data_IF_551713290693
#
_entry.id   IF_551713290693
#
_cell.length_a   1.000
_cell.length_b   1.000
_cell.length_c   1.000
_cell.angle_alpha   90.00
_cell.angle_beta   90.00
_cell.angle_gamma   90.00
#
_symmetry.space_group_name_H-M   'P 1'
#
loop_
_entity.id
_entity.type
_entity.pdbx_description
1 polymer ?
#
# COMPACT_ATOMS: atom_id res chain seq x y z
N UNK A 1 -70.75 -41.24 -13.69
CA UNK A 1 -72.50 -41.19 -13.82
C UNK A 1 -72.29 -40.41 -15.08
N UNK A 2 -73.06 -40.22 -16.30
CA UNK A 2 -73.23 -39.18 -17.54
C UNK A 2 -74.51 -38.17 -16.64
N UNK A 3 -74.19 -36.91 -17.28
CA UNK A 3 -75.47 -36.16 -16.79
C UNK A 3 -76.21 -36.18 -17.74
N UNK A 4 -77.67 -35.62 -17.15
CA UNK A 4 -78.84 -35.67 -18.00
C UNK A 4 -79.57 -34.72 -18.27
N UNK A 5 -80.24 -34.30 -19.30
CA UNK A 5 -80.95 -32.95 -18.80
C UNK A 5 -81.80 -32.49 -17.95
N UNK A 6 -81.50 -31.72 -17.44
CA UNK A 6 -82.31 -30.81 -15.82
C UNK A 6 -80.87 -31.07 -15.52
N UNK A 7 -79.72 -31.45 -15.23
CA UNK A 7 -78.67 -31.50 -14.40
C UNK A 7 -78.03 -30.05 -14.38
N UNK A 8 -77.35 -29.03 -13.07
CA UNK A 8 -77.18 -28.13 -13.23
C UNK A 8 -75.66 -28.23 -13.28
N UNK A 9 -74.77 -27.74 -13.76
CA UNK A 9 -73.22 -27.59 -13.00
C UNK A 9 -72.67 -26.35 -12.65
N UNK A 10 -72.97 -26.73 -11.25
CA UNK A 10 -72.74 -25.37 -10.30
C UNK A 10 -71.07 -25.00 -10.47
N UNK A 11 -70.29 -25.88 -10.52
CA UNK A 11 -68.81 -25.44 -10.90
C UNK A 11 -68.25 -26.90 -11.38
N UNK A 12 -67.18 -26.37 -12.48
CA UNK A 12 -66.49 -28.11 -13.04
C UNK A 12 -64.83 -27.50 -12.13
N UNK A 13 -64.22 -28.32 -11.05
CA UNK A 13 -62.96 -28.26 -10.90
C UNK A 13 -61.91 -29.33 -11.70
N UNK A 14 -61.28 -28.51 -12.86
CA UNK A 14 -60.28 -29.27 -13.30
C UNK A 14 -59.39 -29.92 -12.15
N UNK A 15 -59.25 -31.54 -12.11
CA UNK A 15 -58.23 -32.41 -11.30
C UNK A 15 -57.24 -32.31 -12.54
N UNK A 16 -55.85 -31.71 -12.10
CA UNK A 16 -54.44 -32.13 -13.23
C UNK A 16 -53.47 -30.79 -13.16
N UNK A 17 -52.48 -31.17 -14.28
CA UNK A 17 -51.53 -30.27 -14.72
C UNK A 17 -52.37 -29.07 -15.09
N UNK A 18 -52.66 -28.59 -14.02
CA UNK A 18 -53.35 -26.85 -14.35
C UNK A 18 -52.30 -26.26 -15.06
N UNK A 19 -52.75 -25.95 -16.02
CA UNK A 19 -52.55 -24.57 -16.48
C UNK A 19 -51.74 -23.56 -15.88
N UNK A 20 -51.00 -23.45 -17.48
CA UNK A 20 -50.42 -22.01 -17.01
C UNK A 20 -51.61 -21.10 -16.85
N UNK A 21 -51.84 -20.43 -15.73
CA UNK A 21 -52.68 -20.11 -15.21
C UNK A 21 -52.47 -18.54 -15.35
N UNK A 22 -51.22 -18.23 -16.22
CA UNK A 22 -51.30 -17.20 -16.56
C UNK A 22 -50.01 -16.32 -15.00
N UNK A 23 -49.46 -15.24 -15.72
CA UNK A 23 -49.10 -14.34 -14.38
C UNK A 23 -49.43 -14.43 -13.08
N UNK A 24 -48.70 -14.68 -12.25
CA UNK A 24 -48.88 -14.96 -10.51
C UNK A 24 -49.36 -13.08 -10.52
N UNK A 25 -50.52 -13.28 -9.58
CA UNK A 25 -50.90 -11.81 -8.80
C UNK A 25 -49.42 -11.41 -8.13
N UNK A 26 -49.80 -9.62 -8.37
CA UNK A 26 -48.69 -8.96 -7.46
C UNK A 26 -48.92 -9.68 -6.10
N UNK A 27 -47.24 -9.86 -5.56
CA UNK A 27 -46.93 -10.58 -4.03
C UNK A 27 -47.42 -11.94 -3.66
N UNK A 28 -47.68 -12.35 -4.60
CA UNK A 28 -48.45 -14.32 -4.41
C UNK A 28 -46.81 -15.12 -4.33
N UNK A 29 -45.81 -14.64 -5.23
CA UNK A 29 -44.84 -15.53 -5.50
C UNK A 29 -43.71 -15.03 -4.03
N UNK A 30 -44.17 -16.26 -2.81
CA UNK A 30 -43.29 -16.20 -1.72
C UNK A 30 -41.89 -17.01 -1.95
N UNK A 31 -41.09 -16.62 -0.95
CA UNK A 31 -39.95 -17.72 -1.12
C UNK A 31 -40.07 -18.92 -0.85
N UNK A 32 -41.10 -19.61 -0.43
CA UNK A 32 -41.56 -20.39 -0.17
C UNK A 32 -42.03 -21.62 -1.53
N UNK A 33 -42.44 -20.74 -2.30
CA UNK A 33 -42.88 -21.32 -3.84
C UNK A 33 -42.10 -20.92 -5.08
N UNK A 34 -40.60 -21.13 -4.63
CA UNK A 34 -39.19 -20.89 -5.20
C UNK A 34 -38.60 -22.09 -4.49
N UNK A 35 -38.38 -23.06 -5.64
CA UNK A 35 -37.70 -24.16 -5.39
C UNK A 35 -36.17 -23.96 -4.84
N UNK A 36 -35.45 -24.72 -4.40
CA UNK A 36 -33.82 -24.54 -4.24
C UNK A 36 -33.34 -24.43 -5.96
N UNK A 37 -32.72 -23.78 -5.80
CA UNK A 37 -31.81 -23.39 -7.17
C UNK A 37 -33.13 -23.13 -8.31
N UNK A 38 -33.73 -22.93 -8.43
CA UNK A 38 -34.49 -22.44 -9.49
C UNK A 38 -34.38 -21.30 -9.78
N UNK A 39 -33.53 -20.15 -9.45
CA UNK A 39 -33.71 -19.02 -9.62
C UNK A 39 -31.70 -19.14 -10.47
N UNK A 40 -31.88 -19.38 -11.76
CA UNK A 40 -30.97 -19.50 -12.40
C UNK A 40 -29.63 -18.55 -12.90
N UNK A 41 -28.88 -18.29 -13.20
CA UNK A 41 -28.18 -16.89 -13.82
C UNK A 41 -29.18 -16.68 -15.61
N UNK A 42 -29.22 -17.94 -15.85
CA UNK A 42 -30.09 -18.17 -17.46
C UNK A 42 -31.61 -16.50 -16.96
N UNK A 43 -32.21 -17.06 -15.48
CA UNK A 43 -33.54 -16.74 -15.54
C UNK A 43 -33.47 -14.86 -14.69
N UNK A 44 -32.20 -14.85 -14.69
CA UNK A 44 -32.05 -13.08 -14.32
C UNK A 44 -31.68 -12.34 -15.40
N UNK A 45 -32.24 -11.51 -15.72
CA UNK A 45 -32.12 -10.31 -16.74
C UNK A 45 -30.59 -9.32 -16.80
N UNK A 46 -29.66 -8.96 -17.44
CA UNK A 46 -28.79 -8.14 -16.80
C UNK A 46 -29.04 -6.97 -16.30
N UNK A 47 -30.49 -6.48 -16.23
CA UNK A 47 -30.67 -5.10 -16.16
C UNK A 47 -30.67 -5.19 -14.47
N UNK A 48 -30.51 -6.06 -13.89
CA UNK A 48 -30.22 -6.65 -12.30
C UNK A 48 -29.06 -5.89 -11.45
N UNK A 49 -28.43 -5.63 -13.11
CA UNK A 49 -27.18 -4.87 -12.59
C UNK A 49 -26.92 -3.84 -13.49
N UNK A 50 -27.54 -3.46 -15.14
CA UNK A 50 -27.61 -2.70 -15.73
C UNK A 50 -28.37 -1.60 -15.82
N UNK A 51 -30.04 -1.88 -15.22
CA UNK A 51 -30.63 -1.12 -14.78
C UNK A 51 -30.53 -0.53 -13.52
N UNK A 52 -29.60 -0.43 -12.53
CA UNK A 52 -29.17 0.01 -11.64
C UNK A 52 -28.62 1.31 -11.63
N UNK A 53 -28.97 2.61 -10.55
CA UNK A 53 -28.76 3.97 -10.88
C UNK A 53 -26.85 3.32 -10.51
N UNK A 54 -26.16 4.16 -11.41
CA UNK A 54 -24.18 3.85 -11.21
C UNK A 54 -23.92 5.27 -10.27
N UNK A 55 -23.30 4.05 -9.14
CA UNK A 55 -22.86 4.65 -7.91
C UNK A 55 -21.31 5.06 -7.82
N UNK A 56 -20.74 6.27 -7.94
CA UNK A 56 -19.45 6.83 -8.53
C UNK A 56 -19.18 7.35 -6.79
N UNK A 57 -19.40 6.93 -5.58
CA UNK A 57 -18.79 7.42 -4.51
C UNK A 57 -19.34 6.38 -3.45
N UNK A 58 -18.36 5.15 -3.67
CA UNK A 58 -18.51 4.11 -2.68
C UNK A 58 -17.89 4.13 -1.21
N UNK A 59 -19.10 3.97 -0.33
CA UNK A 59 -18.38 4.20 1.11
C UNK A 59 -17.67 2.54 1.66
N UNK A 60 -17.12 2.68 2.51
CA UNK A 60 -16.53 1.71 3.09
C UNK A 60 -17.35 0.35 3.64
N UNK A 61 -18.58 0.98 3.88
CA UNK A 61 -19.56 0.14 4.55
C UNK A 61 -20.47 -0.57 3.30
N UNK A 62 -20.18 0.09 2.08
CA UNK A 62 -20.69 -0.62 0.92
C UNK A 62 -20.72 -2.01 0.78
N UNK A 63 -21.33 -2.78 -0.03
CA UNK A 63 -21.37 -4.18 0.37
C UNK A 63 -21.41 -4.49 -1.58
N UNK A 64 -20.19 -6.14 -1.82
CA UNK A 64 -20.49 -6.54 -3.33
C UNK A 64 -20.92 -7.54 -3.11
N UNK A 65 -21.29 -8.48 -3.84
CA UNK A 65 -22.03 -10.18 -3.79
C UNK A 65 -20.57 -10.26 -4.67
N UNK A 66 -20.17 -11.32 -3.79
CA UNK A 66 -19.48 -12.64 -4.15
C UNK A 66 -19.59 -13.69 -4.10
N UNK A 67 -19.27 -14.91 -5.06
CA UNK A 67 -19.26 -15.97 -4.93
C UNK A 67 -17.36 -16.87 -3.72
N UNK A 68 -18.03 -17.44 -2.59
CA UNK A 68 -16.84 -17.38 -1.82
C UNK A 68 -16.42 -19.44 -1.96
N UNK A 69 -15.66 -19.61 -3.11
CA UNK A 69 -15.29 -20.63 -3.71
C UNK A 69 -14.89 -21.54 -2.47
N UNK A 70 -14.55 -21.45 -1.30
CA UNK A 70 -14.46 -22.11 -0.19
C UNK A 70 -15.36 -22.57 0.67
N UNK A 71 -16.63 -21.74 0.66
CA UNK A 71 -17.70 -21.96 1.52
C UNK A 71 -18.52 -22.77 0.14
N UNK A 72 -18.86 -22.62 -1.24
CA UNK A 72 -19.44 -23.14 -2.20
C UNK A 72 -20.91 -22.04 -1.86
N UNK A 73 -20.95 -20.99 -1.84
CA UNK A 73 -21.88 -20.17 -1.28
C UNK A 73 -21.70 -18.61 -1.74
N UNK A 74 -23.15 -18.02 -1.90
CA UNK A 74 -22.99 -16.41 -2.23
C UNK A 74 -23.04 -15.58 -0.45
N UNK A 75 -21.69 -14.75 -0.70
CA UNK A 75 -21.28 -14.12 0.19
C UNK A 75 -21.57 -12.60 0.27
N UNK A 76 -21.33 -11.52 0.98
CA UNK A 76 -21.13 -10.12 1.09
C UNK A 76 -19.79 -10.12 1.46
N UNK A 77 -18.91 -9.01 0.53
CA UNK A 77 -17.58 -8.59 0.83
C UNK A 77 -17.79 -6.76 1.06
N UNK A 78 -17.52 -6.22 1.60
CA UNK A 78 -17.48 -4.65 2.48
C UNK A 78 -16.54 -3.88 0.93
N UNK A 79 -16.32 -2.88 0.61
CA UNK A 79 -15.46 -2.14 -0.09
C UNK A 79 -14.40 -1.94 0.78
N UNK A 80 -14.28 -2.04 1.94
CA UNK A 80 -12.84 -2.16 2.74
C UNK A 80 -12.29 -2.90 2.84
N UNK A 81 -12.96 -4.24 2.63
CA UNK A 81 -12.35 -5.62 2.86
C UNK A 81 -11.99 -6.09 1.27
N UNK A 82 -12.62 -5.51 0.48
CA UNK A 82 -12.61 -6.10 -1.33
C UNK A 82 -10.77 -4.70 -1.65
N UNK A 83 -10.84 -3.79 -0.91
CA UNK A 83 -9.96 -3.49 -1.51
C UNK A 83 -8.30 -3.35 -0.45
N UNK A 84 -8.65 -3.66 0.60
CA UNK A 84 -8.19 -4.63 1.19
C UNK A 84 -6.93 -5.97 0.55
N UNK A 85 -7.91 -6.43 -0.12
CA UNK A 85 -7.05 -7.93 -0.97
C UNK A 85 -6.70 -7.08 -2.26
N UNK A 86 -6.72 -5.49 -2.54
CA UNK A 86 -6.29 -5.25 -4.19
C UNK A 86 -5.13 -3.82 -3.96
N UNK A 87 -3.75 -4.97 -3.90
CA UNK A 87 -2.96 -3.58 -3.77
C UNK A 87 -2.24 -2.82 -2.30
N UNK A 88 -1.06 -3.14 -2.10
CA UNK A 88 -0.96 -3.18 -0.62
C UNK A 88 -0.69 -1.62 -0.80
N UNK A 89 -1.07 -0.54 0.52
CA UNK A 89 -0.50 0.71 0.63
C UNK A 89 1.22 0.69 0.44
N UNK A 90 1.84 1.82 0.37
CA UNK A 90 3.38 1.75 0.40
C UNK A 90 3.54 2.02 1.79
N UNK A 91 3.76 1.40 2.28
CA UNK A 91 3.54 0.95 3.86
C UNK A 91 4.12 0.24 4.77
N UNK A 92 5.29 0.43 5.23
CA UNK A 92 6.13 1.56 5.85
C UNK A 92 6.68 2.45 5.09
N UNK A 93 6.14 3.72 5.36
CA UNK A 93 6.81 4.62 4.71
C UNK A 93 7.44 5.99 5.38
N UNK A 94 8.40 6.42 5.46
CA UNK A 94 9.22 7.67 6.11
C UNK A 94 9.32 8.37 5.39
N UNK A 95 9.48 9.90 5.85
CA UNK A 95 10.71 11.02 4.89
C UNK A 95 11.20 11.84 6.63
N UNK A 96 12.73 11.90 6.41
CA UNK A 96 13.35 12.74 7.31
C UNK A 96 14.13 13.74 7.27
N UNK A 97 14.63 14.21 8.08
CA UNK A 97 15.41 15.42 7.67
C UNK A 97 16.38 16.03 8.73
N UNK A 98 17.70 16.44 8.83
CA UNK A 98 18.48 17.62 9.53
C UNK A 98 17.64 18.77 9.43
N UNK A 99 17.00 18.88 10.91
CA UNK A 99 16.61 20.05 11.79
C UNK A 99 17.11 20.84 12.67
N UNK A 100 17.70 20.29 13.77
CA UNK A 100 18.49 20.67 14.72
C UNK A 100 19.77 21.58 14.81
N UNK A 101 20.27 21.92 13.13
CA UNK A 101 20.73 22.67 12.73
C UNK A 101 21.71 22.16 12.37
N UNK A 102 22.71 22.27 11.48
CA UNK A 102 24.38 22.17 10.51
C UNK A 102 25.02 20.94 11.42
N UNK A 103 25.26 20.10 10.97
CA UNK A 103 26.13 19.32 11.64
C UNK A 103 27.40 19.04 11.47
N UNK A 104 28.25 19.12 11.75
CA UNK A 104 29.64 18.65 11.68
C UNK A 104 30.58 17.56 11.51
N UNK A 105 31.08 17.34 9.96
CA UNK A 105 31.75 16.43 9.92
C UNK A 105 33.54 16.06 10.09
N UNK A 106 33.92 15.14 10.91
CA UNK A 106 35.27 14.90 10.60
C UNK A 106 35.89 14.44 9.26
N UNK A 107 36.56 14.81 8.76
CA UNK A 107 37.22 14.57 8.13
C UNK A 107 38.31 12.35 7.83
N UNK A 108 37.98 12.04 6.93
CA UNK A 108 38.50 10.91 7.17
C UNK A 108 37.81 9.51 8.03
N UNK A 109 36.80 9.92 8.23
CA UNK A 109 35.84 9.01 8.93
C UNK A 109 34.52 9.08 8.77
N UNK A 110 33.70 7.78 8.98
CA UNK A 110 32.52 7.36 8.31
C UNK A 110 31.98 8.20 9.99
N UNK A 111 30.54 9.12 9.11
CA UNK A 111 29.71 9.30 10.23
C UNK A 111 28.34 9.76 10.18
N UNK A 112 27.64 8.88 11.06
CA UNK A 112 26.33 8.84 10.62
C UNK A 112 25.40 10.30 10.75
N UNK A 113 24.41 10.34 9.12
CA UNK A 113 24.03 11.30 9.26
C UNK A 113 22.87 11.69 10.22
N UNK A 114 22.68 12.37 11.08
CA UNK A 114 21.82 13.06 11.64
C UNK A 114 20.59 13.53 11.38
N UNK A 115 19.77 12.66 10.80
CA UNK A 115 18.62 12.46 10.42
C UNK A 115 17.35 12.82 11.46
N UNK A 116 17.05 13.57 12.61
CA UNK A 116 17.04 13.97 13.49
C UNK A 116 15.05 14.51 13.80
N UNK A 117 14.75 14.60 12.39
CA UNK A 117 13.17 14.90 12.42
C UNK A 117 12.75 14.87 11.40
N UNK A 118 11.33 14.01 11.58
CA UNK A 118 10.49 13.32 10.78
C UNK A 118 9.72 14.74 10.02
N UNK A 119 9.37 14.19 8.92
CA UNK A 119 8.23 15.13 8.52
C UNK A 119 6.98 14.09 8.55
N UNK A 120 7.38 12.90 8.09
CA UNK A 120 6.34 11.79 8.26
C UNK A 120 6.95 10.35 8.57
N UNK A 121 6.17 9.53 9.18
CA UNK A 121 6.40 8.23 9.35
C UNK A 121 5.03 7.79 9.69
N UNK A 122 4.96 6.82 8.46
CA UNK A 122 3.95 5.96 8.51
C UNK A 122 3.96 4.29 8.67
N UNK A 123 3.53 3.99 9.78
CA UNK A 123 3.77 2.40 9.85
C UNK A 123 5.33 2.23 11.43
N UNK A 124 5.52 3.42 11.63
CA UNK A 124 6.28 3.60 13.02
C UNK A 124 7.93 2.70 12.60
N UNK A 125 8.79 2.71 11.82
CA UNK A 125 9.48 2.05 10.65
C UNK A 125 11.10 2.68 11.36
N UNK A 126 11.22 4.54 11.29
CA UNK A 126 11.87 5.08 11.23
C UNK A 126 12.10 5.65 13.44
N UNK A 127 13.42 5.47 13.57
CA UNK A 127 13.80 6.08 14.70
C UNK A 127 15.01 7.31 14.62
N UNK A 128 14.40 8.24 14.90
CA UNK A 128 14.84 9.91 15.31
C UNK A 128 16.29 9.76 16.45
N UNK A 129 16.44 8.79 17.40
CA UNK A 129 17.57 8.36 18.36
C UNK A 129 18.36 7.50 17.67
N UNK A 130 18.22 6.33 16.85
CA UNK A 130 19.08 5.96 16.15
C UNK A 130 19.59 6.13 15.10
N UNK A 131 18.77 7.18 14.39
CA UNK A 131 18.90 7.47 13.05
C UNK A 131 18.22 6.43 12.33
N UNK A 132 17.96 5.63 12.53
CA UNK A 132 17.61 4.17 11.24
C UNK A 132 16.69 3.95 11.03
N UNK A 133 15.85 3.44 9.82
CA UNK A 133 14.67 2.75 9.66
C UNK A 133 14.79 1.67 9.67
N UNK A 134 13.92 0.35 10.73
CA UNK A 134 13.58 -0.74 11.12
C UNK A 134 12.80 -1.18 10.61
N UNK A 135 12.73 -2.63 9.89
CA UNK A 135 11.39 -3.45 9.38
C UNK A 135 10.16 -3.60 10.48
N UNK A 136 9.24 -3.05 10.31
CA UNK A 136 8.50 -3.13 11.39
C UNK A 136 7.73 -4.50 11.66
N UNK A 137 7.12 -5.32 12.11
CA UNK A 137 6.64 -6.80 12.56
C UNK A 137 5.24 -6.59 11.51
N UNK A 138 5.60 -7.78 10.82
CA UNK A 138 4.48 -8.41 9.50
C UNK A 138 5.16 -7.22 8.04
N UNK A 139 6.17 -6.52 8.14
CA UNK A 139 5.94 -5.73 6.96
C UNK A 139 7.35 -6.33 5.79
N UNK A 140 7.92 -7.27 6.22
CA UNK A 140 9.25 -7.81 5.62
C UNK A 140 8.81 -7.43 3.66
N UNK A 141 9.60 -7.40 2.82
CA UNK A 141 9.44 -7.06 1.79
C UNK A 141 10.49 -6.70 1.37
N UNK A 142 9.90 -5.74 -0.28
CA UNK A 142 11.03 -5.03 -1.03
C UNK A 142 10.41 -3.48 -0.40
N UNK A 143 11.40 -2.67 -0.58
CA UNK A 143 11.55 -1.61 0.13
C UNK A 143 12.42 -0.67 -1.02
N UNK A 144 11.80 0.63 -1.02
CA UNK A 144 13.14 1.52 -1.91
C UNK A 144 13.45 3.08 -1.23
N UNK A 145 14.56 3.10 -1.10
CA UNK A 145 15.23 4.24 0.00
C UNK A 145 16.19 5.02 -0.79
N UNK A 146 15.87 6.17 -0.39
CA UNK A 146 16.66 7.37 -1.17
C UNK A 146 17.25 7.97 0.07
N UNK A 147 18.63 8.87 -0.09
CA UNK A 147 18.98 9.90 0.66
C UNK A 147 19.42 10.90 -0.25
N UNK A 148 19.78 12.21 0.57
CA UNK A 148 20.38 12.86 -0.12
C UNK A 148 21.03 14.07 0.61
N UNK A 149 21.89 15.03 0.55
CA UNK A 149 22.52 15.71 1.53
C UNK A 149 23.38 16.74 1.13
N UNK A 150 22.90 18.11 1.95
CA UNK A 150 23.85 18.79 1.37
C UNK A 150 25.41 19.00 1.94
N UNK A 151 25.95 19.80 1.46
CA UNK A 151 27.25 19.89 1.97
C UNK A 151 27.45 21.51 1.98
N UNK A 152 27.74 22.17 3.13
CA UNK A 152 28.47 23.01 2.95
C UNK A 152 29.86 23.58 2.63
N UNK A 153 29.77 24.37 1.43
CA UNK A 153 31.45 24.91 0.96
C UNK A 153 31.69 25.26 2.10
N UNK A 154 32.76 25.30 2.53
CA UNK A 154 33.73 26.20 3.12
C UNK A 154 34.27 26.82 2.06
N UNK A 155 34.34 28.19 2.37
CA UNK A 155 34.99 29.44 1.43
C UNK A 155 36.36 29.00 0.87
N UNK A 156 36.94 28.26 1.01
CA UNK A 156 38.57 27.73 1.24
C UNK A 156 38.13 27.11 -0.21
N UNK A 157 38.79 27.69 -0.88
CA UNK A 157 38.93 26.91 -2.64
C UNK A 157 40.21 26.10 -2.98
N UNK A 158 40.10 24.79 -2.20
CA UNK A 158 41.35 23.70 -2.15
C UNK A 158 41.43 23.53 -3.87
N UNK A 159 42.64 23.64 -4.15
CA UNK A 159 42.79 23.26 -5.68
C UNK A 159 42.65 21.90 -5.94
N UNK A 160 43.03 20.65 -4.57
CA UNK A 160 42.73 19.28 -4.27
C UNK A 160 41.29 18.96 -4.53
N UNK A 161 41.50 18.05 -5.21
CA UNK A 161 40.11 16.82 -5.52
C UNK A 161 39.62 16.51 -3.78
N UNK A 162 38.63 17.00 -3.74
CA UNK A 162 37.81 16.42 -2.27
C UNK A 162 36.92 15.03 -3.16
N UNK A 163 37.20 13.81 -2.18
CA UNK A 163 36.19 12.71 -2.22
C UNK A 163 34.98 12.51 -1.05
N UNK A 164 33.81 12.67 -1.88
CA UNK A 164 32.43 13.33 -0.92
C UNK A 164 31.87 11.63 -0.98
N UNK A 165 31.72 11.36 -0.44
CA UNK A 165 30.95 9.04 -0.42
C UNK A 165 29.90 9.32 0.63
N UNK A 166 28.59 9.40 -0.08
CA UNK A 166 27.14 8.95 1.03
C UNK A 166 27.30 7.49 0.81
N UNK A 167 26.48 7.31 2.40
CA UNK A 167 26.87 5.49 2.41
C UNK A 167 25.74 5.06 3.08
N UNK A 168 24.65 4.28 1.70
CA UNK A 168 23.46 3.81 2.75
C UNK A 168 23.79 1.96 3.12
N UNK A 169 23.62 1.93 4.41
CA UNK A 169 24.11 0.25 5.02
C UNK A 169 23.17 -0.06 5.16
N UNK A 170 22.91 -1.56 4.71
CA UNK A 170 21.76 -2.34 5.28
C UNK A 170 22.03 -3.30 5.96
N UNK A 171 21.66 -3.78 7.00
CA UNK A 171 21.99 -4.73 8.00
C UNK A 171 21.20 -5.55 8.48
N UNK A 172 21.10 -6.92 9.02
CA UNK A 172 19.81 -7.55 9.56
C UNK A 172 20.19 -7.50 10.65
N UNK A 173 18.76 -7.59 10.99
CA UNK A 173 18.52 -7.95 12.71
C UNK A 173 19.47 -8.55 14.11
N UNK A 174 20.28 -9.13 12.96
CA UNK A 174 21.86 -9.40 13.88
C UNK A 174 22.94 -8.75 13.85
N UNK A 175 22.70 -7.41 13.33
CA UNK A 175 23.70 -6.43 13.20
C UNK A 175 24.79 -7.18 12.12
N UNK A 176 24.40 -7.58 10.91
CA UNK A 176 25.26 -8.03 10.38
C UNK A 176 25.06 -7.44 8.89
N UNK A 177 25.94 -6.67 8.27
CA UNK A 177 26.02 -5.91 7.03
C UNK A 177 25.69 -6.77 6.15
N UNK A 178 24.56 -6.40 5.40
CA UNK A 178 23.69 -7.24 4.05
C UNK A 178 24.40 -6.74 2.80
N UNK A 179 24.33 -5.48 2.62
CA UNK A 179 24.90 -4.46 1.78
C UNK A 179 25.35 -2.87 1.89
N UNK A 180 26.15 -2.07 1.07
CA UNK A 180 26.46 -0.82 1.37
C UNK A 180 26.63 -0.36 -0.20
N UNK A 181 25.39 0.71 -0.49
CA UNK A 181 25.05 1.32 -1.01
C UNK A 181 26.15 2.43 -1.18
N UNK A 182 26.46 3.13 -2.36
CA UNK A 182 27.69 4.27 -2.41
C UNK A 182 27.16 4.89 -3.95
N UNK A 183 26.85 6.44 -3.15
CA UNK A 183 26.71 7.69 -4.49
C UNK A 183 28.05 8.39 -3.58
N UNK A 184 29.14 8.25 -4.73
CA UNK A 184 30.19 8.89 -4.71
C UNK A 184 30.62 10.05 -5.84
N UNK A 185 31.39 11.01 -5.29
CA UNK A 185 31.89 12.11 -6.19
C UNK A 185 33.18 13.36 -5.80
N UNK A 186 33.60 13.45 -7.01
CA UNK A 186 34.97 14.41 -6.42
C UNK A 186 34.32 15.94 -6.95
N UNK A 187 34.42 16.84 -5.85
CA UNK A 187 34.31 17.97 -6.09
C UNK A 187 35.56 18.96 -5.87
N UNK A 188 35.94 19.41 -7.11
CA UNK A 188 37.37 20.57 -6.90
C UNK A 188 37.00 21.73 -6.86
N UNK A 189 35.59 22.68 -7.64
CA UNK A 189 35.46 24.06 -6.72
C UNK A 189 33.68 24.01 -7.10
N UNK A 190 33.18 23.41 -6.41
CA UNK A 190 31.65 23.22 -6.30
C UNK A 190 31.13 24.28 -4.94
N UNK A 191 29.96 25.19 -4.58
CA UNK A 191 29.35 25.86 -3.98
C UNK A 191 28.40 24.83 -4.06
N UNK A 192 28.03 24.69 -2.53
CA UNK A 192 26.93 23.64 -1.44
C UNK A 192 26.59 22.22 -2.60
N UNK A 193 27.41 21.65 -2.63
CA UNK A 193 27.16 20.36 -3.50
C UNK A 193 26.45 19.50 -2.51
N UNK A 194 25.87 18.80 -3.45
CA UNK A 194 24.95 17.67 -2.94
C UNK A 194 24.78 16.38 -3.43
N UNK A 195 24.94 15.29 -2.48
CA UNK A 195 25.41 13.81 -3.01
C UNK A 195 23.95 13.47 -2.70
N UNK A 196 23.79 12.19 -3.69
CA UNK A 196 22.53 11.24 -3.22
C UNK A 196 22.85 10.05 -3.05
N UNK A 197 21.81 8.98 -2.89
CA UNK A 197 22.01 7.98 -3.00
C UNK A 197 20.83 6.93 -2.79
N UNK A 198 20.65 5.92 -3.87
CA UNK A 198 19.36 5.07 -3.65
C UNK A 198 19.56 3.61 -3.89
N UNK A 199 18.57 2.98 -3.29
CA UNK A 199 18.21 1.49 -2.80
C UNK A 199 17.35 1.41 -3.50
N UNK A 200 17.31 -0.16 -3.91
CA UNK A 200 16.17 -1.59 -3.87
C UNK A 200 16.34 -2.04 -2.71
N UNK A 201 15.88 -2.53 -1.45
CA UNK A 201 16.29 -3.51 -0.90
C UNK A 201 15.42 -4.67 -0.26
N UNK A 202 15.46 -5.58 -0.40
CA UNK A 202 14.18 -6.90 -0.06
C UNK A 202 14.89 -7.22 1.44
N UNK A 203 14.30 -6.77 2.72
CA UNK A 203 14.13 -6.67 3.84
C UNK A 203 13.46 -7.65 4.69
N UNK A 204 14.10 -8.44 5.66
CA UNK A 204 13.04 -8.87 6.32
C UNK A 204 12.99 -8.58 8.04
N UNK A 205 11.48 -8.83 8.58
CA UNK A 205 11.38 -8.22 10.11
C UNK A 205 12.98 -7.67 10.92
N UNK A 206 12.85 -6.75 11.40
CA UNK A 206 14.21 -6.22 11.73
C UNK A 206 15.06 -6.24 11.22
N UNK A 207 15.05 -6.15 10.32
CA UNK A 207 16.71 -5.50 9.30
C UNK A 207 16.70 -4.27 9.18
N UNK A 208 17.38 -3.31 9.46
CA UNK A 208 17.15 -1.81 9.53
C UNK A 208 18.55 -1.71 8.31
N UNK A 209 18.29 -0.07 7.93
CA UNK A 209 19.09 0.93 7.05
C UNK A 209 19.52 2.27 7.93
N UNK A 210 20.35 2.94 7.21
CA UNK A 210 21.14 3.88 7.95
C UNK A 210 22.35 4.75 6.99
N UNK A 211 22.02 5.55 7.46
CA UNK A 211 23.18 6.53 6.21
C UNK A 211 23.98 7.21 6.84
N UNK A 212 25.58 7.03 6.43
CA UNK A 212 26.70 7.42 6.72
C UNK A 212 27.50 8.46 5.31
N UNK A 213 28.47 9.26 6.16
CA UNK A 213 28.91 10.37 4.94
C UNK A 213 30.24 10.17 5.49
N UNK A 214 31.37 9.87 4.08
CA UNK A 214 32.68 10.15 4.39
C UNK A 214 33.20 10.93 3.62
N UNK A 215 34.38 11.62 4.14
CA UNK A 215 34.32 13.21 3.48
C UNK A 215 36.11 13.23 3.48
N UNK A 216 36.65 13.33 3.20
CA UNK A 216 38.42 13.68 3.19
C UNK A 216 38.54 14.73 4.02
N UNK A 217 38.03 15.53 4.16
CA UNK A 217 37.95 17.01 5.03
C UNK A 217 37.22 17.02 5.68
N UNK A 218 37.28 17.84 7.12
CA UNK A 218 36.29 18.22 8.01
C UNK A 218 35.14 19.36 7.10
N UNK A 219 34.26 19.16 7.45
CA UNK A 219 33.20 20.04 6.88
C UNK A 219 31.76 19.60 7.77
N UNK A 220 30.68 20.51 7.05
CA UNK A 220 29.40 20.39 7.70
C UNK A 220 28.38 20.50 6.57
N UNK A 221 27.05 19.55 6.92
CA UNK A 221 26.13 19.11 6.52
C UNK A 221 25.09 20.09 6.85
N UNK A 222 24.58 20.94 5.26
CA UNK A 222 23.36 21.64 5.72
C UNK A 222 22.15 20.87 6.47
N UNK A 223 21.59 21.88 7.61
CA UNK A 223 20.25 21.52 7.99
C UNK A 223 19.54 22.11 6.84
N UNK A 224 18.20 21.15 6.89
CA UNK A 224 16.69 21.65 6.52
C UNK A 224 16.47 20.45 5.43
N UNK A 225 15.08 20.70 5.28
CA UNK A 225 14.95 19.16 4.13
C UNK A 225 14.65 19.79 2.51
N UNK A 226 15.30 21.33 2.41
CA UNK A 226 16.00 21.39 0.72
C UNK A 226 16.91 20.97 1.01
N UNK A 227 18.05 20.39 1.33
CA UNK A 227 19.44 19.92 1.50
C UNK A 227 19.43 18.40 1.65
N UNK A 228 19.19 17.66 3.01
CA UNK A 228 19.26 16.68 3.58
C UNK A 228 18.09 16.00 3.93
N UNK A 229 17.82 15.13 3.47
CA UNK A 229 16.91 14.54 3.79
C UNK A 229 16.93 12.87 3.59
N UNK A 230 16.16 12.11 4.06
CA UNK A 230 16.45 10.08 3.91
C UNK A 230 14.91 10.07 4.19
N UNK A 231 14.76 8.92 3.22
CA UNK A 231 12.82 8.54 2.76
C UNK A 231 13.11 7.26 2.63
N UNK A 232 12.07 6.80 2.21
CA UNK A 232 12.04 5.41 2.19
C UNK A 232 10.20 4.48 2.43
N UNK A 233 9.97 3.62 1.41
CA UNK A 233 9.06 3.00 1.26
C UNK A 233 8.68 1.67 1.08
N UNK A 234 7.89 0.96 1.63
CA UNK A 234 7.59 -0.56 1.15
C UNK A 234 7.30 -0.30 -0.74
N UNK A 235 7.89 -1.37 -1.40
CA UNK A 235 7.31 -1.06 -3.19
C UNK A 235 5.73 -2.45 -2.65
N UNK A 236 4.66 -2.25 -3.58
CA UNK A 236 3.90 -2.73 -3.28
C UNK A 236 4.02 -4.55 -4.03
N UNK A 237 3.93 -5.28 -3.74
CA UNK A 237 4.10 -6.63 -4.33
C UNK A 237 2.74 -7.20 -4.45
#
# INVERSE_FOLDING_TARGET
>A
SNLVTGDVINFIQILGNVLDLGVPSDATVSTAKLASTSVTAAKLNNDIITGQTAETSIADGDTILIHDASASALRKMTKANFVSGIGGTNTPAFSVKISSGNQSISGNSNTLVNFDSEVYDIGGGYNTSSKRFTVPSGEAGKYHFTAKIGIQSNSQYDAASKQYTIEMYHYNSSNSNQATYRGRTTFSQVVNPTLAVAADVNMAVGDYVYVDILITDATTLLADGAYSTFSGFKLIE
#
